data_IF_196803727154
#
_entry.id   IF_196803727154
#
_cell.length_a   1.000
_cell.length_b   1.000
_cell.length_c   1.000
_cell.angle_alpha   90.00
_cell.angle_beta   90.00
_cell.angle_gamma   90.00
#
_symmetry.space_group_name_H-M   'P 1'
#
loop_
_entity.id
_entity.type
_entity.pdbx_description
1 polymer ?
#
# COMPACT_ATOMS: atom_id res chain seq x y z
N UNK A 1 19.28 -5.75 -3.20
CA UNK A 1 18.34 -7.14 -2.64
C UNK A 1 18.00 -7.43 -4.20
N UNK A 2 18.18 -8.73 -4.50
CA UNK A 2 17.55 -8.76 -6.00
C UNK A 2 16.11 -8.67 -5.48
N UNK A 3 14.89 -8.33 -6.34
CA UNK A 3 13.67 -8.85 -6.14
C UNK A 3 13.38 -10.39 -6.28
N UNK A 4 12.93 -10.94 -5.49
CA UNK A 4 12.32 -12.02 -4.72
C UNK A 4 11.42 -12.43 -5.97
N UNK A 5 11.76 -13.16 -6.76
CA UNK A 5 11.10 -13.75 -8.13
C UNK A 5 9.41 -14.43 -7.85
N UNK A 6 8.53 -13.43 -7.09
CA UNK A 6 7.47 -14.56 -7.37
C UNK A 6 6.58 -14.90 -8.06
N UNK A 7 6.12 -16.06 -8.30
CA UNK A 7 5.41 -16.63 -9.34
C UNK A 7 4.15 -15.22 -9.73
N UNK A 8 4.12 -15.00 -10.96
CA UNK A 8 3.36 -14.28 -11.31
C UNK A 8 1.60 -15.05 -11.06
N UNK A 9 1.60 -16.13 -11.63
CA UNK A 9 0.21 -16.55 -11.26
C UNK A 9 0.12 -16.97 -9.59
N UNK A 10 0.70 -16.94 -8.70
CA UNK A 10 0.54 -16.80 -7.19
C UNK A 10 0.21 -15.38 -6.59
N UNK A 11 0.12 -14.56 -7.67
CA UNK A 11 -0.41 -13.08 -7.31
C UNK A 11 -2.07 -12.69 -8.01
N UNK A 12 -2.06 -13.55 -8.36
CA UNK A 12 -3.88 -13.88 -8.94
C UNK A 12 -4.60 -14.61 -7.72
N UNK A 13 -3.99 -14.87 -6.69
CA UNK A 13 -4.64 -15.63 -5.72
C UNK A 13 -5.04 -15.06 -4.12
N UNK A 14 -6.26 -14.84 -4.19
CA UNK A 14 -6.79 -14.23 -3.19
C UNK A 14 -5.95 -14.68 -1.43
N UNK A 15 -5.69 -16.16 -1.64
CA UNK A 15 -5.15 -16.62 -0.50
C UNK A 15 -3.26 -16.54 -0.53
N UNK A 16 -2.88 -16.30 -1.17
CA UNK A 16 -1.56 -15.70 -1.51
C UNK A 16 -1.48 -14.29 -0.63
N UNK A 17 -2.41 -13.59 -0.76
CA UNK A 17 -2.10 -12.36 -0.28
C UNK A 17 -2.55 -12.53 1.37
N UNK A 18 -3.65 -13.51 1.51
CA UNK A 18 -3.90 -13.61 2.78
C UNK A 18 -2.61 -14.31 4.29
N UNK A 19 -2.12 -14.88 3.63
CA UNK A 19 -0.82 -15.45 3.61
C UNK A 19 -0.21 -14.15 4.39
N UNK A 20 0.11 -13.64 3.32
CA UNK A 20 0.97 -12.65 3.51
C UNK A 20 0.64 -11.73 4.64
N UNK A 21 -0.26 -10.88 4.73
CA UNK A 21 -0.79 -10.17 5.92
C UNK A 21 -0.85 -11.19 6.88
N UNK A 22 -1.26 -11.71 7.11
CA UNK A 22 -1.46 -12.92 8.33
C UNK A 22 0.27 -12.81 9.05
N UNK A 23 1.45 -12.97 8.29
CA UNK A 23 2.29 -13.18 8.53
C UNK A 23 3.58 -11.75 8.81
N UNK A 24 2.48 -10.56 8.42
CA UNK A 24 3.14 -9.11 8.79
C UNK A 24 3.47 -8.93 9.80
N UNK A 25 4.90 -8.08 10.57
CA UNK A 25 5.14 -8.08 11.52
C UNK A 25 4.35 -7.37 12.78
N UNK A 26 3.39 -7.67 13.39
CA UNK A 26 2.34 -6.84 14.14
C UNK A 26 3.63 -6.08 15.49
N UNK A 27 4.58 -5.92 15.29
CA UNK A 27 5.28 -6.16 16.24
C UNK A 27 5.39 -4.28 17.31
N UNK A 28 4.99 -4.31 17.97
CA UNK A 28 4.95 -3.18 18.97
C UNK A 28 6.12 -2.17 18.53
N UNK A 29 5.21 -0.71 18.15
CA UNK A 29 6.67 -0.20 17.71
C UNK A 29 6.89 0.41 16.21
N UNK A 30 5.89 -0.38 15.47
CA UNK A 30 6.21 0.22 13.83
C UNK A 30 4.98 -0.05 13.50
N UNK A 31 3.98 0.10 13.87
CA UNK A 31 2.52 -0.10 13.51
C UNK A 31 2.41 0.43 11.80
N UNK A 32 3.13 1.51 11.73
CA UNK A 32 2.88 2.37 10.09
C UNK A 32 4.05 1.68 9.34
N UNK A 33 4.59 0.58 8.94
CA UNK A 33 5.76 -0.07 7.88
C UNK A 33 4.38 -1.30 7.33
N UNK A 34 4.14 -0.58 6.26
CA UNK A 34 3.36 -1.64 5.45
C UNK A 34 4.34 -2.61 5.19
N UNK A 35 4.09 -4.09 4.77
CA UNK A 35 4.35 -5.24 4.20
C UNK A 35 5.08 -5.04 3.14
N UNK A 36 4.31 -4.26 2.22
CA UNK A 36 4.91 -4.02 0.79
C UNK A 36 4.55 -2.66 0.04
N UNK A 37 5.55 -1.96 -0.71
CA UNK A 37 5.06 -0.84 -1.72
C UNK A 37 5.04 -1.57 -2.86
N UNK A 38 4.08 -1.74 -3.53
CA UNK A 38 4.11 -1.84 -4.87
C UNK A 38 4.59 -1.34 -6.04
N UNK A 39 4.69 -0.01 -5.81
CA UNK A 39 5.35 0.77 -6.88
C UNK A 39 5.99 1.92 -6.65
N UNK A 40 6.14 2.48 -5.59
CA UNK A 40 6.59 3.72 -4.64
C UNK A 40 6.35 4.26 -3.62
N UNK A 41 6.84 4.48 -2.66
CA UNK A 41 6.42 5.07 -1.22
C UNK A 41 5.57 6.15 -1.21
N UNK A 42 4.33 6.37 -0.31
CA UNK A 42 3.63 7.55 -0.53
C UNK A 42 4.35 8.62 -0.26
N UNK A 43 5.42 8.98 0.13
CA UNK A 43 6.24 9.79 0.62
C UNK A 43 6.86 10.25 -1.09
N UNK A 44 6.91 9.41 -2.31
CA UNK A 44 7.23 9.84 -3.43
C UNK A 44 6.39 10.26 -4.32
N UNK A 45 5.08 9.98 -3.71
CA UNK A 45 3.99 9.85 -4.77
C UNK A 45 3.54 11.31 -4.38
N UNK A 46 3.95 11.98 -3.00
CA UNK A 46 3.36 13.04 -2.41
C UNK A 46 3.04 14.42 -3.23
N UNK A 47 4.10 14.70 -3.77
CA UNK A 47 3.93 15.72 -4.61
C UNK A 47 3.11 15.73 -6.02
N UNK A 48 3.15 14.34 -6.62
CA UNK A 48 1.38 14.26 -7.27
C UNK A 48 0.58 14.73 -7.14
N UNK A 49 -0.04 13.82 -5.85
CA UNK A 49 -0.88 13.24 -5.25
C UNK A 49 -1.22 14.96 -4.56
N UNK A 50 -0.32 16.08 -3.99
CA UNK A 50 -0.78 17.27 -3.60
C UNK A 50 -1.43 18.06 -4.89
N UNK A 51 -0.79 18.29 -5.76
CA UNK A 51 -0.88 18.88 -7.33
C UNK A 51 -2.17 18.47 -7.68
N UNK A 52 -2.29 16.76 -7.49
CA UNK A 52 -3.72 16.36 -8.73
C UNK A 52 -4.66 16.01 -8.26
N UNK A 53 -4.55 15.79 -6.56
CA UNK A 53 -5.80 15.25 -5.89
C UNK A 53 -6.13 16.68 -4.78
N UNK A 54 -4.93 16.38 -3.77
CA UNK A 54 -5.45 17.35 -2.81
C UNK A 54 -5.04 18.73 -2.34
N UNK A 55 -4.45 19.43 -3.56
CA UNK A 55 -5.10 20.44 -3.41
C UNK A 55 -6.38 21.27 -4.52
N UNK A 56 -6.90 19.82 -5.51
CA UNK A 56 -7.73 19.76 -6.09
C UNK A 56 -9.07 19.76 -5.70
N UNK A 57 -9.23 18.82 -4.75
CA UNK A 57 -10.12 18.22 -3.96
C UNK A 57 -10.79 18.97 -2.72
N UNK A 58 -11.98 18.85 -2.31
CA UNK A 58 -12.35 19.04 -0.75
C UNK A 58 -12.05 18.28 -0.29
N UNK A 59 -11.92 18.42 1.27
CA UNK A 59 -11.88 17.66 2.21
C UNK A 59 -13.12 16.15 2.59
N UNK A 60 -14.49 17.20 1.87
CA UNK A 60 -15.22 16.67 2.45
C UNK A 60 -16.01 15.74 1.19
N UNK A 61 -14.74 15.80 -0.08
CA UNK A 61 -15.16 14.57 -1.25
C UNK A 61 -14.78 13.02 -0.53
N UNK A 62 -15.73 12.61 -1.16
CA UNK A 62 -15.02 10.64 -1.12
C UNK A 62 -14.82 9.83 -1.66
N UNK A 63 -13.21 9.53 -0.89
CA UNK A 63 -12.48 8.81 -1.35
C UNK A 63 -12.12 7.00 -1.49
N UNK A 64 -12.27 6.28 -2.42
CA UNK A 64 -12.42 5.02 -2.72
C UNK A 64 -10.76 4.44 -2.51
N UNK A 65 -10.27 3.88 -1.49
CA UNK A 65 -8.78 3.20 -1.96
C UNK A 65 -9.08 1.85 -2.13
N UNK A 66 -9.00 1.43 -3.42
CA UNK A 66 -8.85 0.48 -3.96
C UNK A 66 -7.92 -0.67 -3.64
N UNK A 67 -8.10 -2.01 -3.66
CA UNK A 67 -6.37 -2.67 -3.27
C UNK A 67 -5.53 -1.97 -2.46
N UNK A 68 -5.79 -1.64 -0.96
CA UNK A 68 -4.69 -0.94 -0.24
C UNK A 68 -4.12 -1.83 0.74
N UNK A 69 -4.42 -2.95 0.73
CA UNK A 69 -3.34 -4.25 1.34
C UNK A 69 -3.65 -3.51 2.79
N UNK A 70 -2.34 -3.30 3.31
CA UNK A 70 -1.64 -2.72 4.39
C UNK A 70 -0.91 -1.05 4.62
N UNK A 71 -1.14 -0.87 3.48
CA UNK A 71 -0.68 0.74 3.20
C UNK A 71 -1.46 1.98 3.97
N UNK A 72 -0.71 2.44 4.93
CA UNK A 72 -1.00 3.43 5.87
C UNK A 72 -0.87 4.72 4.91
N UNK A 73 -2.19 4.46 4.09
CA UNK A 73 -2.86 6.25 3.52
C UNK A 73 -3.29 7.31 4.73
N UNK A 74 -2.03 7.89 5.62
CA UNK A 74 -2.61 8.46 6.77
C UNK A 74 -2.26 10.24 6.47
#
# INVERSE_FOLDING_TARGET
MAPSKEDPAALAHASFWDQRYASAPKSEGDENKPTHEWFRTFDSLLPSLDKDLFNVRSQDDLTLHLSSGDSVCA
#
